data_IF_249847107188
#
_entry.id   IF_249847107188
#
_cell.length_a   1.000
_cell.length_b   1.000
_cell.length_c   1.000
_cell.angle_alpha   90.00
_cell.angle_beta   90.00
_cell.angle_gamma   90.00
#
_symmetry.space_group_name_H-M   'P 1'
#
loop_
_entity.id
_entity.type
_entity.pdbx_description
1 polymer ?
#
# COMPACT_ATOMS: atom_id res chain seq x y z
N UNK A 1 22.42 15.86 22.71
CA UNK A 1 22.30 14.37 22.59
C UNK A 1 20.87 14.15 22.18
N UNK A 2 20.14 14.73 20.84
CA UNK A 2 18.73 14.74 20.69
C UNK A 2 18.65 13.74 20.59
N UNK A 3 17.76 12.70 21.20
CA UNK A 3 17.19 11.01 21.10
C UNK A 3 15.90 11.60 19.94
N UNK A 4 16.00 10.98 18.72
CA UNK A 4 15.17 10.42 17.45
C UNK A 4 14.10 10.19 18.27
N UNK A 5 12.87 10.19 18.26
CA UNK A 5 11.99 9.85 18.50
C UNK A 5 11.83 8.64 17.70
N UNK A 6 12.13 7.40 17.71
CA UNK A 6 11.48 6.33 16.63
C UNK A 6 10.25 6.45 16.53
N UNK A 7 9.74 6.71 15.21
CA UNK A 7 7.79 6.93 15.13
C UNK A 7 7.74 5.48 15.15
N UNK A 8 7.40 4.64 15.98
CA UNK A 8 6.38 3.52 16.23
C UNK A 8 5.36 3.10 15.10
N UNK A 9 5.99 2.32 14.18
CA UNK A 9 5.44 2.07 13.24
C UNK A 9 4.31 0.91 13.25
N UNK A 10 2.85 1.66 12.73
CA UNK A 10 1.70 1.01 13.00
C UNK A 10 1.19 0.30 12.09
N UNK A 11 1.41 -0.72 11.88
CA UNK A 11 1.66 -1.96 10.38
C UNK A 11 -0.60 -1.96 10.41
N UNK A 12 -1.06 -1.57 9.42
CA UNK A 12 -2.74 -1.76 9.15
C UNK A 12 -2.75 -2.81 8.01
N UNK A 13 -3.48 -4.06 8.87
CA UNK A 13 -3.72 -5.45 8.31
C UNK A 13 -5.21 -5.22 7.63
N UNK A 14 -5.98 -6.06 6.84
CA UNK A 14 -6.88 -6.21 6.41
C UNK A 14 -7.79 -7.25 7.04
N UNK A 15 -8.62 -6.94 7.85
CA UNK A 15 -9.28 -8.50 8.56
C UNK A 15 -11.03 -8.41 7.94
N UNK A 16 -10.83 -7.20 7.61
CA UNK A 16 -12.80 -7.67 7.07
C UNK A 16 -12.47 -7.88 5.74
N UNK A 17 -13.73 -8.74 4.95
CA UNK A 17 -13.60 -8.87 4.02
C UNK A 17 -14.71 -8.06 3.41
N UNK A 18 -13.97 -7.48 2.10
CA UNK A 18 -14.84 -6.50 0.97
C UNK A 18 -16.55 -7.40 0.76
N UNK A 19 -17.54 -7.02 0.63
CA UNK A 19 -18.79 -7.31 0.55
C UNK A 19 -19.19 -8.12 -0.60
N UNK A 20 -18.41 -7.10 -1.43
CA UNK A 20 -18.21 -7.44 -2.93
C UNK A 20 -16.77 -7.61 -3.92
N UNK A 21 -16.76 -7.78 -5.12
CA UNK A 21 -15.39 -8.38 -5.56
C UNK A 21 -15.60 -7.32 -7.16
N UNK A 22 -14.71 -6.69 -7.21
CA UNK A 22 -14.68 -5.61 -8.81
C UNK A 22 -14.49 -6.24 -9.78
N UNK A 23 -16.24 -6.08 -10.48
CA UNK A 23 -16.62 -6.78 -12.39
C UNK A 23 -16.18 -5.30 -13.09
N UNK A 24 -17.50 -5.81 -13.77
CA UNK A 24 -17.28 -4.71 -15.19
C UNK A 24 -19.00 -3.86 -14.72
N UNK A 25 -19.75 -4.03 -13.42
CA UNK A 25 -20.62 -3.62 -13.33
C UNK A 25 -20.98 -3.37 -12.03
N UNK A 26 -20.19 -3.17 -11.03
CA UNK A 26 -20.28 -2.72 -9.63
C UNK A 26 -19.03 -2.08 -9.33
N UNK A 27 -18.25 -1.33 -10.09
CA UNK A 27 -17.37 -0.59 -9.81
C UNK A 27 -17.10 0.83 -9.05
N UNK A 28 -18.33 1.54 -8.80
CA UNK A 28 -18.59 2.90 -8.36
C UNK A 28 -18.93 1.80 -6.69
N UNK A 29 -19.90 0.69 -6.86
CA UNK A 29 -19.98 0.55 -5.47
C UNK A 29 -18.57 -0.08 -4.69
N UNK A 30 -17.96 -0.58 -5.67
CA UNK A 30 -16.26 -1.79 -4.96
C UNK A 30 -15.82 -0.60 -4.43
N UNK A 31 -15.36 1.01 -5.61
CA UNK A 31 -14.67 2.02 -5.64
C UNK A 31 -15.15 2.10 -4.09
N UNK A 32 -16.29 2.91 -3.65
CA UNK A 32 -17.17 3.40 -2.45
C UNK A 32 -16.82 2.71 -0.93
N UNK A 33 -16.76 1.25 -1.12
CA UNK A 33 -15.85 0.40 -0.04
C UNK A 33 -14.57 0.55 0.21
N UNK A 34 -13.99 0.13 -1.01
CA UNK A 34 -12.51 0.40 -1.08
C UNK A 34 -11.80 1.74 -0.06
N UNK A 35 -12.56 2.69 -0.96
CA UNK A 35 -11.89 4.20 -0.81
C UNK A 35 -12.64 4.31 1.19
N UNK A 36 -13.19 4.03 1.44
CA UNK A 36 -13.73 3.93 2.83
C UNK A 36 -13.18 3.03 3.71
N UNK A 37 -12.57 2.30 3.27
CA UNK A 37 -11.78 1.07 4.16
C UNK A 37 -10.06 1.37 4.39
N UNK A 38 -9.65 2.43 2.80
CA UNK A 38 -8.54 2.92 3.38
C UNK A 38 -8.31 4.50 3.55
N UNK A 39 -8.88 5.27 3.73
CA UNK A 39 -9.25 6.26 4.68
C UNK A 39 -9.41 5.76 6.25
N UNK A 40 -10.04 4.89 6.65
CA UNK A 40 -9.97 4.72 7.55
C UNK A 40 -8.70 3.90 8.15
N UNK A 41 -7.99 3.36 7.67
CA UNK A 41 -6.55 3.12 8.16
C UNK A 41 -5.98 3.99 7.50
N UNK A 42 -5.62 5.32 7.80
CA UNK A 42 -5.23 6.30 7.01
C UNK A 42 -3.77 5.91 5.98
N UNK A 43 -4.16 5.25 4.87
CA UNK A 43 -3.48 4.38 3.63
C UNK A 43 -3.58 5.43 2.42
N UNK A 44 -4.51 6.09 2.39
CA UNK A 44 -5.18 6.88 0.88
C UNK A 44 -3.78 7.89 0.70
N UNK A 45 -2.26 8.09 1.06
CA UNK A 45 -1.19 8.16 0.63
C UNK A 45 -0.57 7.25 -0.73
N UNK A 46 -1.21 6.07 0.11
CA UNK A 46 -0.46 5.18 -1.16
C UNK A 46 -1.13 4.55 -2.26
N UNK A 47 -2.24 5.16 -2.82
CA UNK A 47 -3.48 5.52 -3.78
C UNK A 47 -3.13 7.02 -4.38
N UNK A 48 -2.52 7.82 -3.88
CA UNK A 48 -2.68 9.28 -4.62
C UNK A 48 -1.79 9.77 -5.06
N UNK A 49 -0.14 9.49 -3.83
CA UNK A 49 1.57 9.71 -4.77
C UNK A 49 2.07 8.77 -4.87
N UNK A 50 2.77 8.73 -5.50
CA UNK A 50 4.15 7.99 -5.61
C UNK A 50 5.00 8.08 -5.03
N UNK A 51 4.96 9.16 -3.66
CA UNK A 51 5.84 9.65 -2.90
C UNK A 51 6.48 8.50 -2.12
N UNK A 52 7.27 7.34 -2.66
CA UNK A 52 8.38 6.77 -1.80
C UNK A 52 9.20 7.11 -0.85
N UNK A 53 9.55 6.67 -0.11
CA UNK A 53 10.94 7.19 0.81
C UNK A 53 12.04 7.20 0.46
N UNK A 54 13.08 7.45 0.57
CA UNK A 54 14.63 7.24 -0.05
C UNK A 54 14.73 6.09 0.72
N UNK A 55 15.53 5.07 -0.24
CA UNK A 55 15.65 3.72 -0.04
C UNK A 55 17.15 4.12 1.40
N UNK A 56 18.07 4.70 0.77
CA UNK A 56 19.02 4.87 2.24
C UNK A 56 19.10 6.01 2.68
N UNK A 57 19.24 5.96 3.55
CA UNK A 57 18.90 7.32 4.47
C UNK A 57 20.52 7.72 4.84
N UNK A 58 21.34 7.15 4.60
CA UNK A 58 23.06 8.19 4.25
C UNK A 58 23.29 7.55 3.30
N UNK A 59 24.62 8.18 2.68
CA UNK A 59 25.46 7.31 2.06
C UNK A 59 26.27 6.24 2.25
N UNK A 60 26.81 6.38 3.17
CA UNK A 60 26.93 5.11 3.73
C UNK A 60 26.39 3.71 3.94
N UNK A 61 25.31 3.79 4.42
CA UNK A 61 23.93 2.62 4.04
C UNK A 61 23.96 2.42 2.57
N UNK A 62 23.74 3.39 1.80
CA UNK A 62 23.59 3.21 0.21
C UNK A 62 24.94 2.25 -0.35
N UNK A 63 26.23 2.38 0.37
CA UNK A 63 27.23 2.17 0.14
C UNK A 63 27.28 -0.04 0.72
N UNK A 64 26.67 -0.29 1.74
CA UNK A 64 26.50 -1.53 2.48
C UNK A 64 25.20 -1.71 1.88
N UNK A 65 24.63 -1.20 1.17
CA UNK A 65 23.05 -1.75 1.28
C UNK A 65 22.06 -1.47 2.14
N UNK A 66 22.39 -1.14 3.19
CA UNK A 66 21.39 -0.95 4.05
C UNK A 66 19.89 -0.13 3.84
N UNK A 67 18.95 -0.57 3.94
CA UNK A 67 17.55 0.35 3.85
C UNK A 67 17.43 1.13 4.84
N UNK A 68 16.81 1.81 3.85
CA UNK A 68 16.13 3.04 5.38
C UNK A 68 14.78 2.58 5.97
N UNK A 69 14.84 2.32 7.40
CA UNK A 69 13.81 1.74 8.20
C UNK A 69 12.19 2.38 7.68
N UNK A 70 12.27 3.80 7.20
CA UNK A 70 11.04 4.48 6.43
C UNK A 70 10.75 3.52 4.97
N UNK A 71 11.52 3.42 4.12
CA UNK A 71 11.86 2.27 2.90
C UNK A 71 10.58 1.29 3.49
N UNK A 72 11.46 0.79 3.85
CA UNK A 72 10.86 -0.92 4.73
C UNK A 72 9.24 -0.54 5.11
N UNK A 73 9.19 -0.14 6.00
CA UNK A 73 7.98 0.66 6.42
C UNK A 73 6.81 0.74 5.36
N UNK A 74 7.47 1.46 4.33
CA UNK A 74 6.41 1.70 3.24
C UNK A 74 6.50 0.45 2.41
N UNK A 75 7.32 -0.02 1.79
CA UNK A 75 6.99 -0.76 0.94
C UNK A 75 6.13 -1.98 1.47
N UNK A 76 6.52 -2.49 2.96
CA UNK A 76 5.76 -3.58 3.60
C UNK A 76 3.95 -3.61 3.23
N UNK A 77 4.03 -1.55 3.87
CA UNK A 77 2.42 -1.37 3.71
C UNK A 77 1.68 -1.46 2.45
N UNK A 78 2.70 -1.18 1.46
CA UNK A 78 2.35 -0.81 0.42
C UNK A 78 1.90 -2.00 -0.27
N UNK A 79 2.55 -3.08 -0.41
CA UNK A 79 2.37 -4.32 -1.26
C UNK A 79 1.52 -5.72 -0.04
N UNK A 80 0.75 -5.17 1.43
CA UNK A 80 -0.48 -5.46 1.85
C UNK A 80 -1.48 -4.96 1.25
N UNK A 81 -1.32 -3.43 1.25
CA UNK A 81 -2.72 -2.51 0.29
C UNK A 81 -2.63 -3.12 -0.92
N UNK A 82 -1.61 -3.50 -1.49
CA UNK A 82 -1.67 -3.83 -3.06
C UNK A 82 -2.63 -5.59 -3.39
N UNK A 83 -2.14 -6.71 -2.27
CA UNK A 83 -2.50 -7.82 -1.89
C UNK A 83 -4.44 -7.78 -1.59
N UNK A 84 -4.63 -7.08 -0.56
CA UNK A 84 -5.65 -6.38 -0.64
C UNK A 84 -6.67 -6.11 -1.61
N UNK A 85 -6.18 -5.17 -2.80
CA UNK A 85 -6.85 -4.28 -3.55
C UNK A 85 -6.82 -5.75 -4.95
N UNK A 86 -6.03 -6.46 -4.72
CA UNK A 86 -6.13 -7.93 -5.85
C UNK A 86 -7.28 -8.56 -5.42
N UNK A 87 -7.07 -9.31 -3.91
CA UNK A 87 -8.18 -10.00 -3.70
C UNK A 87 -9.36 -9.45 -3.51
N UNK A 88 -9.74 -7.64 -3.98
CA UNK A 88 -10.86 -7.51 -3.79
C UNK A 88 -11.09 -7.34 -5.60
N UNK A 89 -10.70 -8.03 -6.30
CA UNK A 89 -11.01 -8.03 -7.47
C UNK A 89 -11.53 -9.42 -8.01
N UNK A 90 -12.25 -9.77 -9.07
CA UNK A 90 -12.59 -10.61 -9.52
C UNK A 90 -11.56 -11.11 -10.72
N UNK A 91 -11.65 -12.36 -11.04
CA UNK A 91 -10.77 -12.99 -12.21
C UNK A 91 -10.55 -12.02 -13.08
N UNK A 92 -11.42 -11.99 -14.03
CA UNK A 92 -11.09 -11.32 -15.36
C UNK A 92 -10.66 -9.78 -15.33
N UNK A 93 -11.18 -9.12 -13.86
CA UNK A 93 -9.86 -7.87 -13.81
C UNK A 93 -8.17 -8.05 -13.34
N UNK A 94 -8.32 -9.19 -12.74
CA UNK A 94 -6.95 -9.74 -12.20
C UNK A 94 -5.95 -9.95 -13.03
N UNK A 95 -6.61 -9.87 -14.63
CA UNK A 95 -5.70 -10.68 -15.64
C UNK A 95 -5.52 -8.91 -16.54
N UNK A 96 -6.40 -7.96 -15.87
CA UNK A 96 -5.66 -6.54 -16.57
C UNK A 96 -5.07 -6.01 -15.50
N UNK A 97 -4.82 -6.61 -14.48
CA UNK A 97 -3.60 -6.33 -13.08
C UNK A 97 -1.67 -6.70 -13.52
N UNK A 98 -1.45 -7.40 -14.15
CA UNK A 98 -0.52 -8.50 -14.53
C UNK A 98 0.19 -7.04 -14.46
N UNK A 99 1.42 -6.83 -13.85
CA UNK A 99 2.41 -6.41 -13.36
C UNK A 99 2.57 -5.23 -13.16
N UNK A 100 1.19 -4.68 -12.11
CA UNK A 100 1.33 -3.50 -11.43
C UNK A 100 1.47 -3.98 -9.84
N UNK A 101 2.51 -3.86 -9.61
CA UNK A 101 3.47 -3.73 -8.20
C UNK A 101 2.91 -3.07 -7.49
N UNK A 102 2.59 -1.79 -7.19
CA UNK A 102 2.22 -0.58 -6.29
C UNK A 102 0.46 -0.50 -6.24
N UNK A 103 0.13 -0.29 -5.24
CA UNK A 103 -1.42 0.17 -4.87
C UNK A 103 -1.45 1.60 -5.69
N UNK A 104 -0.57 2.37 -5.77
CA UNK A 104 -0.53 3.12 -6.97
C UNK A 104 -1.12 3.10 -8.47
N UNK A 105 -0.31 2.00 -8.57
CA UNK A 105 -0.54 1.91 -10.00
C UNK A 105 -2.05 1.11 -10.63
N UNK A 106 -2.65 0.71 -9.27
CA UNK A 106 -4.02 -0.56 -9.35
C UNK A 106 -4.67 0.68 -9.66
#
# INVERSE_FOLDING_TARGET
MSSATQKSFNLQTFHTPLAIKLDNENFLLWQQQVLASIRGMKLQKFITSSNVPAKFATTEDAASNTLSQDYEHHVQQDQLLTAWLLASMSTPILTKMVGLETSFQI
#
